data_IF_930340596445
#
_entry.id   IF_930340596445
#
_cell.length_a   1.000
_cell.length_b   1.000
_cell.length_c   1.000
_cell.angle_alpha   90.00
_cell.angle_beta   90.00
_cell.angle_gamma   90.00
#
_symmetry.space_group_name_H-M   'P 1'
#
loop_
_entity.id
_entity.type
_entity.pdbx_description
1 polymer ?
#
# COMPACT_ATOMS: atom_id res chain seq x y z
N UNK A 1 -74.37 -10.14 -35.30
CA UNK A 1 -73.17 -11.70 -35.17
C UNK A 1 -72.07 -10.68 -35.08
N UNK A 2 -71.26 -10.93 -33.77
CA UNK A 2 -70.45 -11.76 -33.01
C UNK A 2 -69.71 -11.82 -34.35
N UNK A 3 -68.37 -11.26 -33.75
CA UNK A 3 -67.43 -11.79 -32.74
C UNK A 3 -65.84 -10.77 -31.80
N UNK A 4 -65.86 -10.62 -30.91
CA UNK A 4 -64.86 -9.86 -30.10
C UNK A 4 -63.23 -10.64 -30.30
N UNK A 5 -62.68 -10.08 -31.06
CA UNK A 5 -60.93 -10.79 -31.08
C UNK A 5 -59.92 -9.92 -30.09
N UNK A 6 -59.98 -10.84 -29.03
CA UNK A 6 -59.06 -10.81 -27.83
C UNK A 6 -57.61 -10.72 -28.33
N UNK A 7 -56.72 -10.25 -28.29
CA UNK A 7 -54.95 -10.70 -29.01
C UNK A 7 -54.97 -10.55 -27.26
N UNK A 8 -54.52 -11.64 -26.48
CA UNK A 8 -53.53 -11.96 -25.26
C UNK A 8 -51.77 -10.94 -25.37
N UNK A 9 -51.85 -10.14 -24.59
CA UNK A 9 -50.42 -10.30 -24.29
C UNK A 9 -49.66 -11.34 -23.56
N UNK A 10 -49.07 -11.98 -24.18
CA UNK A 10 -47.78 -12.75 -23.92
C UNK A 10 -46.77 -12.08 -23.10
N UNK A 11 -47.35 -11.75 -20.76
CA UNK A 11 -46.68 -11.82 -20.24
C UNK A 11 -45.45 -12.95 -20.15
N UNK A 12 -44.67 -12.81 -20.86
CA UNK A 12 -43.01 -13.48 -20.77
C UNK A 12 -42.41 -12.70 -19.82
N UNK A 13 -42.52 -14.07 -18.27
CA UNK A 13 -41.92 -13.27 -17.15
C UNK A 13 -40.02 -14.12 -17.28
N UNK A 14 -39.63 -13.34 -18.12
CA UNK A 14 -38.40 -12.87 -17.60
C UNK A 14 -37.73 -12.77 -16.47
N UNK A 15 -37.83 -13.72 -15.69
CA UNK A 15 -37.06 -13.85 -14.16
C UNK A 15 -35.58 -13.28 -14.12
N UNK A 16 -34.82 -12.41 -14.08
CA UNK A 16 -33.95 -11.65 -14.46
C UNK A 16 -33.44 -12.16 -12.85
N UNK A 17 -32.59 -12.98 -13.49
CA UNK A 17 -31.80 -13.46 -12.41
C UNK A 17 -30.78 -12.28 -11.81
N UNK A 18 -30.74 -11.41 -10.71
CA UNK A 18 -30.31 -10.24 -10.03
C UNK A 18 -29.37 -10.84 -8.63
N UNK A 19 -28.35 -11.98 -9.67
CA UNK A 19 -27.07 -12.24 -9.37
C UNK A 19 -25.99 -12.26 -10.13
N UNK A 20 -25.59 -11.01 -10.11
CA UNK A 20 -24.55 -10.47 -10.81
C UNK A 20 -23.05 -11.78 -10.23
N UNK A 21 -21.40 -11.59 -10.86
CA UNK A 21 -20.93 -12.52 -10.31
C UNK A 21 -20.74 -12.21 -8.96
N UNK A 22 -20.86 -13.16 -7.92
CA UNK A 22 -20.35 -13.17 -6.62
C UNK A 22 -18.30 -12.79 -6.87
N UNK A 23 -18.21 -11.87 -6.63
CA UNK A 23 -16.52 -11.83 -6.42
C UNK A 23 -16.38 -13.33 -5.39
N UNK A 24 -15.44 -14.09 -5.67
CA UNK A 24 -14.55 -14.74 -5.05
C UNK A 24 -14.24 -14.24 -3.45
N UNK A 25 -14.19 -15.34 -2.60
CA UNK A 25 -14.30 -14.94 -1.04
C UNK A 25 -12.36 -14.07 -1.52
N UNK A 26 -11.44 -14.74 -2.49
CA UNK A 26 -10.23 -14.60 -2.68
C UNK A 26 -10.06 -13.00 -3.06
N UNK A 27 -10.67 -13.01 -4.28
CA UNK A 27 -11.09 -11.63 -5.58
C UNK A 27 -11.13 -10.77 -4.32
N UNK A 28 -12.49 -10.77 -3.21
CA UNK A 28 -13.03 -9.49 -2.20
C UNK A 28 -11.53 -9.31 -1.38
N UNK A 29 -10.90 -9.97 -0.92
CA UNK A 29 -9.88 -10.08 -0.16
C UNK A 29 -8.18 -9.25 -1.26
N UNK A 30 -7.77 -9.59 -2.22
CA UNK A 30 -7.25 -8.49 -2.98
C UNK A 30 -7.53 -6.90 -3.27
N UNK A 31 -8.78 -7.25 -3.50
CA UNK A 31 -9.19 -5.93 -3.22
C UNK A 31 -9.20 -4.89 -1.63
N UNK A 32 -9.28 -6.04 -0.96
CA UNK A 32 -9.57 -4.87 0.18
C UNK A 32 -7.87 -4.56 1.10
N UNK A 33 -7.39 -5.93 1.09
CA UNK A 33 -5.86 -5.63 1.55
C UNK A 33 -5.19 -4.48 1.33
N UNK A 34 -5.11 -4.21 -0.14
CA UNK A 34 -4.27 -2.57 -0.50
C UNK A 34 -4.78 -1.85 0.89
N UNK A 35 -5.97 -1.34 0.62
CA UNK A 35 -6.87 -0.45 1.38
C UNK A 35 -6.41 -0.20 2.54
N UNK A 36 -6.64 -1.26 3.51
CA UNK A 36 -6.09 -1.51 4.35
C UNK A 36 -4.32 -1.25 4.72
N UNK A 37 -3.81 -1.19 4.01
CA UNK A 37 -2.04 -1.18 3.82
C UNK A 37 -2.27 0.37 3.87
N UNK A 38 -2.94 1.19 2.86
CA UNK A 38 -2.99 2.76 2.62
C UNK A 38 -3.39 3.03 4.07
N UNK A 39 -4.23 2.69 4.80
CA UNK A 39 -5.04 3.35 6.00
C UNK A 39 -4.04 3.45 7.25
N UNK A 40 -2.98 1.94 7.56
CA UNK A 40 -2.13 1.74 8.26
C UNK A 40 -0.82 2.37 8.07
N UNK A 41 -0.61 2.74 6.60
CA UNK A 41 0.51 3.60 6.43
C UNK A 41 0.44 5.08 6.84
N UNK A 42 -0.97 5.64 6.53
CA UNK A 42 -1.47 6.82 6.40
C UNK A 42 -1.27 7.30 7.85
N UNK A 43 -1.05 6.13 8.77
CA UNK A 43 -1.74 6.48 10.62
C UNK A 43 -0.08 6.65 10.94
N UNK A 44 0.86 5.44 10.01
CA UNK A 44 2.21 5.48 10.74
C UNK A 44 3.00 6.64 10.48
N UNK A 45 3.11 7.02 9.35
CA UNK A 45 3.55 8.62 8.84
C UNK A 45 5.27 8.54 8.61
N UNK A 46 5.47 6.64 8.50
CA UNK A 46 6.76 5.88 8.18
C UNK A 46 7.87 6.67 8.69
N UNK A 47 8.05 7.95 9.32
CA UNK A 47 9.34 8.55 9.74
C UNK A 47 10.46 7.54 10.46
N UNK A 48 10.22 6.57 11.14
CA UNK A 48 11.28 5.70 11.40
C UNK A 48 11.29 4.38 10.83
N UNK A 49 10.74 4.17 10.16
CA UNK A 49 11.01 3.21 9.12
C UNK A 49 12.41 2.86 8.42
N UNK A 50 12.86 1.49 9.08
CA UNK A 50 14.06 0.72 8.81
C UNK A 50 14.45 0.54 7.05
N UNK A 51 15.26 1.33 6.42
CA UNK A 51 14.92 1.02 5.02
C UNK A 51 14.77 2.51 4.58
N UNK A 52 14.63 3.30 5.13
CA UNK A 52 14.10 4.30 4.56
C UNK A 52 15.92 4.84 3.62
N UNK A 53 15.30 5.78 2.46
CA UNK A 53 16.05 6.40 1.23
C UNK A 53 16.82 7.69 2.25
N UNK A 54 18.24 7.55 2.46
CA UNK A 54 18.72 8.81 3.24
C UNK A 54 18.84 10.36 2.54
N UNK A 55 17.60 10.87 2.85
CA UNK A 55 17.60 12.63 2.77
C UNK A 55 19.08 13.07 2.62
N UNK A 56 19.42 13.57 1.50
CA UNK A 56 20.46 14.43 1.29
C UNK A 56 20.05 15.68 1.52
N UNK A 57 20.62 16.55 2.63
CA UNK A 57 20.34 17.59 3.09
C UNK A 57 21.76 18.96 2.36
N UNK A 58 21.49 19.54 1.49
CA UNK A 58 22.70 20.38 0.68
C UNK A 58 22.76 22.08 1.57
N UNK A 59 23.75 22.29 1.98
CA UNK A 59 24.11 23.79 2.60
C UNK A 59 24.67 24.68 1.69
N UNK A 60 24.42 25.44 1.10
CA UNK A 60 25.08 26.49 0.18
C UNK A 60 25.37 27.83 1.17
N UNK A 61 27.21 28.06 0.77
CA UNK A 61 27.48 29.10 1.37
C UNK A 61 28.34 30.00 0.35
N UNK A 62 28.70 31.09 0.32
CA UNK A 62 29.63 32.04 -0.70
C UNK A 62 30.78 32.51 -0.49
N UNK A 63 31.38 31.75 0.68
CA UNK A 63 32.88 31.85 0.71
C UNK A 63 32.76 30.31 1.20
N UNK A 64 34.77 30.48 1.31
CA UNK A 64 35.15 28.62 0.73
C UNK A 64 35.53 28.75 2.84
N UNK A 65 35.74 30.01 3.30
CA UNK A 65 35.87 29.97 5.24
C UNK A 65 34.97 29.62 5.97
N UNK A 66 33.46 30.14 5.23
CA UNK A 66 32.02 29.59 5.76
C UNK A 66 32.03 27.83 6.00
N UNK A 67 32.70 27.51 5.11
CA UNK A 67 32.31 25.84 4.75
C UNK A 67 33.60 25.27 5.65
N UNK A 68 34.51 25.72 5.64
CA UNK A 68 35.80 25.05 6.91
C UNK A 68 35.26 24.98 8.13
N UNK A 69 34.87 26.41 8.75
CA UNK A 69 34.33 26.37 9.83
C UNK A 69 32.79 25.87 10.57
N UNK A 70 32.07 25.42 9.95
CA UNK A 70 30.60 24.88 9.25
C UNK A 70 30.18 23.56 10.30
N UNK A 71 29.47 24.30 11.69
CA UNK A 71 29.02 23.64 12.39
C UNK A 71 27.42 23.34 12.24
N UNK A 72 27.00 22.33 11.66
CA UNK A 72 24.96 22.59 11.59
C UNK A 72 24.10 22.21 13.28
N UNK A 73 25.00 22.00 14.51
CA UNK A 73 24.45 22.62 15.61
C UNK A 73 24.24 23.94 15.88
N UNK A 74 25.11 24.78 15.77
CA UNK A 74 25.14 26.03 15.97
C UNK A 74 23.83 27.03 14.81
N UNK A 75 24.33 26.41 13.43
CA UNK A 75 24.01 27.00 12.26
C UNK A 75 22.16 26.85 12.67
N UNK A 76 21.56 25.64 13.17
CA UNK A 76 20.50 25.16 13.18
C UNK A 76 19.94 25.89 14.87
N UNK A 77 21.00 26.22 15.49
CA UNK A 77 20.41 26.82 16.81
C UNK A 77 20.05 25.51 17.56
N UNK A 78 20.12 24.10 17.35
CA UNK A 78 19.74 23.09 18.26
C UNK A 78 20.82 22.85 19.05
N UNK A 79 20.56 21.61 19.75
CA UNK A 79 21.41 20.84 20.70
C UNK A 79 21.65 19.58 20.03
N UNK A 80 23.25 19.51 20.06
CA UNK A 80 23.91 18.07 19.22
C UNK A 80 23.28 16.72 19.12
N UNK A 81 22.72 17.01 20.09
CA UNK A 81 21.64 15.33 20.05
C UNK A 81 20.56 15.13 19.37
N UNK A 82 20.30 16.54 18.97
CA UNK A 82 19.01 16.58 17.82
C UNK A 82 18.92 16.61 16.49
N UNK A 83 20.44 16.93 16.28
CA UNK A 83 21.10 16.92 14.67
C UNK A 83 20.91 15.80 13.88
N UNK A 84 20.72 14.23 14.86
CA UNK A 84 20.72 13.12 14.29
C UNK A 84 19.07 13.37 13.72
N UNK A 85 18.16 13.32 14.12
CA UNK A 85 16.24 13.49 13.76
C UNK A 85 16.17 14.36 12.89
N UNK A 86 15.35 13.97 11.36
CA UNK A 86 15.28 14.42 10.33
C UNK A 86 14.05 15.33 10.39
N UNK A 87 13.20 14.81 11.42
CA UNK A 87 12.22 15.71 11.56
C UNK A 87 11.62 16.48 13.01
N UNK A 88 10.63 17.35 13.44
CA UNK A 88 10.68 17.72 14.46
C UNK A 88 12.12 18.15 15.74
N UNK A 89 13.18 19.35 14.90
CA UNK A 89 14.20 19.87 15.39
C UNK A 89 13.85 21.32 16.32
N UNK A 90 13.42 21.18 17.36
CA UNK A 90 13.24 22.71 18.09
C UNK A 90 14.67 23.18 18.47
N UNK A 91 14.63 24.99 18.16
CA UNK A 91 15.47 25.38 18.85
C UNK A 91 15.60 25.38 20.39
N UNK A 92 17.14 26.08 20.75
CA UNK A 92 17.12 26.19 21.89
C UNK A 92 16.24 26.73 22.88
N UNK A 93 16.45 27.63 21.80
CA UNK A 93 15.15 28.88 22.94
C UNK A 93 13.49 28.21 22.99
N UNK A 94 12.70 27.07 22.09
CA UNK A 94 12.40 27.10 21.80
C UNK A 94 12.17 25.44 23.39
N UNK A 95 13.40 24.75 23.44
CA UNK A 95 13.05 24.16 24.56
C UNK A 95 12.98 24.47 25.51
N UNK A 96 14.11 26.11 25.98
CA UNK A 96 14.02 26.65 26.98
C UNK A 96 12.19 27.41 27.40
N UNK A 97 11.38 27.40 26.62
CA UNK A 97 10.66 27.79 26.99
C UNK A 97 9.34 27.13 26.90
N UNK A 98 9.47 25.81 26.30
CA UNK A 98 8.68 24.83 26.02
C UNK A 98 7.97 23.79 26.58
N UNK A 99 7.67 23.27 27.43
CA UNK A 99 7.60 21.95 28.23
C UNK A 99 7.33 20.71 27.37
N UNK A 100 7.74 19.67 27.53
CA UNK A 100 7.86 18.42 26.85
C UNK A 100 6.29 18.03 26.65
N UNK A 101 5.23 17.95 25.63
CA UNK A 101 3.93 17.47 25.59
C UNK A 101 4.05 16.02 25.06
N UNK A 102 3.44 15.29 26.04
CA UNK A 102 3.50 13.75 25.98
C UNK A 102 3.78 13.31 27.10
N UNK A 103 4.16 11.68 27.13
CA UNK A 103 4.62 11.15 28.05
C UNK A 103 5.95 11.25 28.57
N UNK A 104 6.31 11.45 29.66
CA UNK A 104 7.43 11.74 29.79
C UNK A 104 8.01 10.68 30.83
N UNK A 105 7.38 9.46 31.27
CA UNK A 105 8.04 8.17 32.55
C UNK A 105 8.33 7.23 31.55
N UNK A 106 9.93 6.86 31.65
CA UNK A 106 10.20 5.43 30.88
C UNK A 106 9.61 4.41 30.63
N UNK A 107 8.66 4.23 31.84
CA UNK A 107 8.24 2.72 31.59
C UNK A 107 7.32 2.66 30.61
N UNK A 108 6.18 4.24 30.26
CA UNK A 108 5.30 4.15 29.48
C UNK A 108 6.16 4.77 27.73
N UNK A 109 7.39 4.92 28.35
CA UNK A 109 8.36 5.24 26.65
C UNK A 109 8.07 4.12 26.33
N UNK A 110 8.54 2.92 26.94
CA UNK A 110 9.18 1.82 25.96
C UNK A 110 8.28 0.82 26.03
N UNK A 111 6.92 0.89 26.41
CA UNK A 111 5.52 0.71 25.58
C UNK A 111 5.41 1.22 24.45
N UNK A 112 5.21 2.56 24.64
CA UNK A 112 5.24 3.02 23.35
C UNK A 112 6.28 2.32 22.18
N UNK A 113 7.40 2.60 21.83
CA UNK A 113 8.55 2.14 21.44
C UNK A 113 7.70 0.97 20.99
N UNK A 114 7.97 0.00 21.59
CA UNK A 114 7.18 -1.72 21.89
C UNK A 114 6.41 -1.39 20.87
N UNK A 115 5.01 -0.75 20.97
CA UNK A 115 3.83 -0.54 20.26
C UNK A 115 4.18 -0.15 18.85
N UNK A 116 4.76 0.82 18.54
CA UNK A 116 5.72 1.80 17.20
C UNK A 116 6.03 0.20 16.64
N UNK A 117 7.13 -0.17 17.23
CA UNK A 117 7.89 -1.64 16.49
C UNK A 117 6.87 -2.16 16.17
N UNK A 118 5.71 -2.99 16.99
CA UNK A 118 4.75 -3.80 16.41
C UNK A 118 3.70 -3.34 15.09
N UNK A 119 3.33 -2.10 15.26
CA UNK A 119 2.72 -1.57 13.75
C UNK A 119 3.95 -1.63 12.91
N UNK A 120 5.00 -1.42 12.78
CA UNK A 120 5.63 -1.89 11.41
C UNK A 120 6.31 -2.72 10.99
N UNK A 121 6.33 -4.04 11.92
CA UNK A 121 6.09 -5.66 12.16
C UNK A 121 4.80 -6.03 11.00
N UNK A 122 3.27 -5.46 11.94
CA UNK A 122 2.30 -5.53 10.92
C UNK A 122 2.41 -5.02 9.83
N UNK A 123 2.48 -3.57 9.68
CA UNK A 123 2.83 -3.23 8.19
C UNK A 123 3.78 -3.74 6.87
N UNK A 124 4.87 -4.63 7.34
CA UNK A 124 5.48 -5.27 6.48
C UNK A 124 5.02 -6.94 6.27
N UNK A 125 4.17 -7.34 7.24
CA UNK A 125 3.68 -8.41 6.92
C UNK A 125 2.52 -8.74 5.91
N UNK A 126 1.25 -7.25 6.18
CA UNK A 126 0.97 -7.18 5.45
C UNK A 126 0.99 -6.80 4.34
N UNK A 127 1.93 -5.99 3.97
CA UNK A 127 2.80 -5.84 2.63
C UNK A 127 2.84 -6.96 1.68
N UNK A 128 3.41 -7.98 2.20
CA UNK A 128 3.83 -9.47 1.91
C UNK A 128 2.89 -10.14 1.45
N UNK A 129 1.88 -10.39 2.51
CA UNK A 129 1.05 -11.23 2.45
C UNK A 129 0.72 -10.37 0.92
N UNK A 130 0.10 -9.40 1.22
CA UNK A 130 -0.93 -8.86 -0.55
C UNK A 130 0.26 -8.99 -1.60
N UNK A 131 1.68 -9.00 -1.83
CA UNK A 131 2.10 -9.67 -2.58
C UNK A 131 1.91 -10.74 -2.77
N UNK A 132 1.82 -11.94 -1.92
CA UNK A 132 1.89 -13.04 -2.42
C UNK A 132 0.19 -13.96 -2.65
N UNK A 133 -0.94 -12.65 -2.21
CA UNK A 133 -2.26 -12.80 -2.28
C UNK A 133 -2.20 -12.41 -3.99
N UNK A 134 -1.69 -11.45 -4.66
CA UNK A 134 -1.82 -10.53 -5.92
C UNK A 134 -0.86 -11.89 -7.07
N UNK A 135 0.42 -12.24 -6.48
CA UNK A 135 0.62 -13.59 -7.86
C UNK A 135 -0.35 -14.94 -7.49
N UNK A 136 -1.26 -15.21 -6.35
CA UNK A 136 -2.12 -16.18 -6.25
C UNK A 136 -3.14 -15.63 -7.06
N UNK A 137 -3.77 -14.57 -7.30
CA UNK A 137 -5.02 -14.05 -7.89
C UNK A 137 -4.63 -14.23 -9.43
N UNK A 138 -3.06 -13.70 -9.50
CA UNK A 138 -2.58 -13.79 -11.32
C UNK A 138 -2.72 -15.42 -11.54
N UNK A 139 -2.28 -16.16 -11.00
CA UNK A 139 -1.89 -17.82 -11.10
C UNK A 139 -3.89 -18.56 -11.25
N UNK A 140 -4.72 -17.43 -10.67
CA UNK A 140 -6.15 -18.23 -10.36
C UNK A 140 -6.53 -17.42 -11.94
N UNK A 141 -6.48 -16.36 -11.96
CA UNK A 141 -7.13 -15.70 -13.73
C UNK A 141 -6.35 -16.30 -14.52
N UNK A 142 -4.78 -17.12 -14.81
CA UNK A 142 -4.41 -17.39 -15.44
C UNK A 142 -5.22 -18.51 -15.77
N UNK A 143 -5.36 -19.52 -14.92
CA UNK A 143 -6.33 -21.09 -15.20
C UNK A 143 -7.42 -20.38 -15.68
N UNK A 144 -8.45 -19.65 -15.06
CA UNK A 144 -9.60 -19.65 -16.03
C UNK A 144 -9.95 -19.20 -17.13
N UNK A 145 -8.63 -18.07 -17.76
CA UNK A 145 -8.28 -17.67 -19.20
C UNK A 145 -7.54 -18.97 -19.76
N UNK A 146 -7.34 -20.20 -18.85
CA UNK A 146 -7.05 -21.64 -19.86
C UNK A 146 -7.74 -22.43 -20.00
N UNK A 147 -9.27 -22.21 -20.00
CA UNK A 147 -10.42 -22.89 -19.37
C UNK A 147 -10.74 -23.02 -20.72
N UNK A 148 -10.47 -21.36 -21.34
CA UNK A 148 -11.05 -21.32 -22.75
C UNK A 148 -10.05 -21.92 -23.73
N UNK A 149 -11.10 -22.72 -24.85
CA UNK A 149 -10.59 -23.63 -26.03
C UNK A 149 -9.85 -22.95 -26.98
N UNK A 150 -9.08 -21.51 -26.64
CA UNK A 150 -8.19 -20.84 -27.67
C UNK A 150 -7.21 -21.02 -27.33
N UNK A 151 -6.72 -21.24 -28.62
CA UNK A 151 -5.07 -22.51 -29.01
C UNK A 151 -4.35 -20.82 -28.69
N UNK A 152 -3.31 -21.56 -27.56
CA UNK A 152 -1.79 -21.22 -27.04
C UNK A 152 -0.54 -21.65 -27.06
N UNK A 153 0.05 -21.15 -26.81
CA UNK A 153 1.67 -21.22 -26.43
C UNK A 153 1.77 -21.03 -24.89
N UNK A 154 2.95 -22.08 -24.29
CA UNK A 154 3.46 -21.36 -23.15
C UNK A 154 4.61 -21.33 -23.54
N UNK A 155 5.24 -19.93 -23.04
CA UNK A 155 6.17 -19.01 -23.04
C UNK A 155 7.41 -19.06 -21.79
N UNK A 156 6.45 -19.12 -20.66
CA UNK A 156 7.45 -19.61 -19.39
C UNK A 156 6.59 -20.14 -18.16
N UNK A 157 7.48 -20.96 -17.77
CA UNK A 157 6.71 -21.85 -16.72
C UNK A 157 6.48 -20.78 -15.15
N UNK A 158 5.56 -21.96 -14.77
CA UNK A 158 5.16 -21.07 -13.33
C UNK A 158 6.44 -20.91 -12.32
N UNK A 159 6.03 -19.90 -11.46
CA UNK A 159 7.47 -19.59 -10.45
C UNK A 159 6.59 -19.25 -9.29
N UNK A 160 7.30 -19.52 -8.17
CA UNK A 160 6.18 -19.48 -6.60
C UNK A 160 6.34 -17.57 -6.83
N UNK A 161 6.93 -16.84 -6.81
CA UNK A 161 6.82 -15.40 -7.39
C UNK A 161 5.95 -15.10 -8.50
N UNK A 162 5.51 -15.78 -9.66
CA UNK A 162 4.95 -15.65 -11.06
C UNK A 162 4.36 -16.35 -11.30
N UNK A 163 3.06 -15.95 -12.35
CA UNK A 163 2.24 -16.74 -13.26
C UNK A 163 2.83 -17.46 -14.08
N UNK A 164 2.56 -19.10 -14.40
CA UNK A 164 2.79 -18.98 -16.17
C UNK A 164 2.39 -18.05 -17.02
N UNK A 165 3.78 -17.73 -18.12
CA UNK A 165 2.67 -16.78 -19.17
C UNK A 165 2.66 -17.81 -20.66
N UNK A 166 1.33 -17.26 -21.39
CA UNK A 166 1.00 -17.76 -22.21
C UNK A 166 0.99 -16.90 -23.12
N UNK A 167 1.28 -17.14 -24.74
CA UNK A 167 1.19 -16.77 -25.93
C UNK A 167 -0.32 -16.84 -26.50
N UNK A 168 -1.35 -15.79 -26.70
CA UNK A 168 -2.78 -17.05 -27.18
C UNK A 168 -3.07 -16.36 -28.45
N UNK A 169 -3.66 -16.86 -29.14
CA UNK A 169 -3.44 -16.70 -30.94
C UNK A 169 -4.05 -15.55 -30.61
N UNK A 170 -3.60 -14.44 -32.03
CA UNK A 170 -3.81 -13.30 -32.36
C UNK A 170 -5.89 -13.28 -33.07
N UNK A 171 -6.93 -13.54 -32.01
CA UNK A 171 -7.76 -13.72 -32.91
C UNK A 171 -8.88 -13.23 -31.99
N UNK A 172 -9.90 -12.09 -32.46
CA UNK A 172 -11.16 -11.95 -31.98
C UNK A 172 -12.17 -12.82 -31.53
N UNK A 173 -12.03 -12.56 -30.37
CA UNK A 173 -13.65 -13.34 -29.44
C UNK A 173 -14.33 -13.05 -30.53
N UNK A 174 -15.68 -13.96 -30.53
CA UNK A 174 -16.92 -13.83 -31.70
C UNK A 174 -18.27 -13.86 -30.52
#
# INVERSE_FOLDING_TARGET
MLLAGSLRASRGGGGVSARGPRLSRAALRVLVLPQKIERLKSELHLLDAEGKQPSRHTFFFDTRREVQGFDIALHLNTAPELVSRVYNRPVLETLKKKAVSGITADGQLQRLARQRKGQYSLLRQRIERERKMFVIAQKLQTRKDLLDKTQRVKLKKETVNQPAIYRFQFRRKR
#
